data_IF_208123809646
#
_entry.id   IF_208123809646
#
_cell.length_a   1.000
_cell.length_b   1.000
_cell.length_c   1.000
_cell.angle_alpha   90.00
_cell.angle_beta   90.00
_cell.angle_gamma   90.00
#
_symmetry.space_group_name_H-M   'P 1'
#
loop_
_entity.id
_entity.type
_entity.pdbx_description
1 polymer ?
#
# COMPACT_ATOMS: atom_id res chain seq x y z
N UNK A 1 23.75 -0.68 2.98
CA UNK A 1 22.27 -0.95 3.02
C UNK A 1 21.93 0.69 2.02
N UNK A 2 20.52 0.58 1.52
CA UNK A 2 20.34 1.71 0.68
C UNK A 2 19.48 2.31 1.67
N UNK A 3 19.59 3.66 1.56
CA UNK A 3 19.38 4.79 2.36
C UNK A 3 18.02 4.69 2.15
N UNK A 4 17.16 4.42 1.04
CA UNK A 4 15.45 4.01 1.40
C UNK A 4 15.21 2.82 2.08
N UNK A 5 16.28 1.46 1.87
CA UNK A 5 15.91 0.53 2.83
C UNK A 5 16.17 0.49 4.48
N UNK A 6 17.18 1.77 5.17
CA UNK A 6 17.00 1.80 6.43
C UNK A 6 15.98 2.95 6.85
N UNK A 7 15.22 3.99 5.81
CA UNK A 7 14.06 4.70 6.24
C UNK A 7 12.84 3.79 6.14
N UNK A 8 12.74 2.52 5.41
CA UNK A 8 11.51 1.74 5.74
C UNK A 8 11.51 1.41 6.85
N UNK A 9 13.03 0.35 6.78
CA UNK A 9 13.01 -0.34 8.34
C UNK A 9 12.80 0.57 9.66
N UNK A 10 13.70 1.81 9.61
CA UNK A 10 13.33 2.64 10.49
C UNK A 10 12.25 3.14 11.18
N UNK A 11 11.23 3.53 9.92
CA UNK A 11 10.15 4.21 10.28
C UNK A 11 8.86 2.90 10.24
N UNK A 12 9.16 1.70 9.83
CA UNK A 12 8.28 0.67 10.32
C UNK A 12 8.71 0.64 12.11
N UNK A 13 10.08 -0.29 12.51
CA UNK A 13 10.24 0.16 13.72
C UNK A 13 9.62 1.06 14.85
N UNK A 14 9.51 2.19 13.74
CA UNK A 14 9.33 3.56 15.12
C UNK A 14 7.38 3.33 14.87
N UNK A 15 6.76 2.91 13.95
CA UNK A 15 5.45 2.60 14.07
C UNK A 15 5.14 1.95 14.99
N UNK A 16 6.01 0.47 14.82
CA UNK A 16 6.00 -0.71 15.51
C UNK A 16 5.59 -0.30 17.00
N UNK A 17 6.83 0.11 17.55
CA UNK A 17 7.15 0.86 18.98
C UNK A 17 5.78 1.25 19.13
N UNK A 18 5.53 2.42 18.74
CA UNK A 18 4.30 3.48 19.13
C UNK A 18 2.97 2.45 19.07
N UNK A 19 2.75 2.02 17.78
CA UNK A 19 1.15 1.28 17.82
C UNK A 19 0.86 0.32 18.42
N UNK A 20 2.00 -0.53 19.10
CA UNK A 20 2.06 -1.95 20.02
C UNK A 20 2.10 -1.59 21.33
N UNK A 21 3.09 -0.58 21.91
CA UNK A 21 3.63 -0.18 22.75
C UNK A 21 2.93 1.29 23.69
N UNK A 22 1.82 1.88 23.19
CA UNK A 22 1.31 2.54 23.64
C UNK A 22 -0.42 2.92 23.14
N UNK A 23 -0.95 2.09 22.64
CA UNK A 23 -2.07 1.97 21.30
C UNK A 23 -3.21 0.76 22.60
N UNK A 24 -4.55 0.86 22.07
CA UNK A 24 -5.21 -0.79 22.40
C UNK A 24 -5.02 -1.53 21.25
N UNK A 25 -4.89 -2.84 21.51
CA UNK A 25 -5.08 -3.57 20.12
C UNK A 25 -5.76 -3.19 18.75
N UNK A 26 -6.96 -3.02 18.98
CA UNK A 26 -7.80 -2.73 17.47
C UNK A 26 -6.84 -1.48 17.10
N UNK A 27 -6.57 -0.30 18.02
CA UNK A 27 -6.18 0.86 17.56
C UNK A 27 -4.99 0.56 16.78
N UNK A 28 -3.85 -0.03 17.58
CA UNK A 28 -2.48 -0.31 17.03
C UNK A 28 -2.60 -1.62 15.75
N UNK A 29 -3.71 -2.31 15.40
CA UNK A 29 -3.58 -3.42 14.35
C UNK A 29 -4.18 -1.80 13.33
N UNK A 30 -5.03 -0.87 13.28
CA UNK A 30 -5.68 -0.33 12.37
C UNK A 30 -4.64 0.59 11.78
N UNK A 31 -3.77 1.44 12.71
CA UNK A 31 -2.70 2.06 12.35
C UNK A 31 -1.38 1.02 11.67
N UNK A 32 -1.30 -0.07 12.23
CA UNK A 32 -0.39 -0.65 11.07
C UNK A 32 -0.66 -1.25 10.24
N UNK A 33 -1.91 -1.34 9.73
CA UNK A 33 -2.33 -2.04 8.05
C UNK A 33 -2.39 -0.57 7.61
N UNK A 34 -2.53 0.93 8.00
CA UNK A 34 -3.03 2.04 7.82
C UNK A 34 -1.34 2.53 7.26
N UNK A 35 -0.20 2.52 7.86
CA UNK A 35 1.02 2.31 7.31
C UNK A 35 1.37 1.65 6.95
N UNK A 36 1.51 0.40 6.51
CA UNK A 36 1.76 -0.76 5.54
C UNK A 36 1.15 0.17 3.97
N UNK A 37 -0.22 0.22 4.02
CA UNK A 37 -0.72 0.64 2.99
C UNK A 37 -0.06 1.71 2.66
N UNK A 38 0.77 2.79 3.15
CA UNK A 38 1.30 4.23 2.98
C UNK A 38 2.63 3.94 2.59
N UNK A 39 3.07 2.76 2.94
CA UNK A 39 4.57 2.70 2.34
C UNK A 39 4.04 1.87 1.32
N UNK A 40 3.16 0.64 0.82
CA UNK A 40 3.33 -0.16 -0.27
C UNK A 40 2.60 1.28 -1.12
N UNK A 41 2.46 2.38 -1.21
CA UNK A 41 1.89 3.33 -2.04
C UNK A 41 3.34 4.47 -2.33
N UNK A 42 3.81 4.65 -1.38
CA UNK A 42 5.33 5.26 -1.68
C UNK A 42 6.15 4.16 -2.43
N UNK A 43 5.99 2.72 -2.45
CA UNK A 43 6.99 1.99 -2.91
C UNK A 43 6.25 1.63 -4.42
N UNK A 44 5.18 1.61 -5.07
CA UNK A 44 4.36 1.68 -6.22
C UNK A 44 4.79 3.37 -6.59
N UNK A 45 4.91 3.93 -6.06
CA UNK A 45 5.12 5.12 -6.45
C UNK A 45 6.48 5.95 -6.69
N UNK A 46 7.08 4.97 -6.48
CA UNK A 46 8.63 5.33 -6.38
C UNK A 46 9.30 4.58 -7.97
N UNK A 47 8.37 3.20 -7.92
CA UNK A 47 9.11 2.35 -8.51
C UNK A 47 8.42 2.55 -10.14
N UNK A 48 6.86 3.39 -9.98
CA UNK A 48 5.38 2.79 -11.40
C UNK A 48 5.11 4.31 -11.67
N UNK A 49 5.84 5.32 -11.41
CA UNK A 49 5.69 6.77 -11.43
C UNK A 49 6.08 6.75 -13.42
N UNK A 50 7.12 6.65 -13.98
CA UNK A 50 7.68 6.18 -14.89
C UNK A 50 6.33 5.73 -15.80
N UNK A 51 6.18 4.50 -15.60
CA UNK A 51 4.96 3.82 -15.90
C UNK A 51 3.98 4.31 -16.14
N UNK A 52 3.12 4.70 -15.35
CA UNK A 52 1.90 5.56 -15.12
C UNK A 52 1.93 6.86 -16.15
N UNK A 53 2.99 8.02 -16.09
CA UNK A 53 3.09 8.60 -17.11
C UNK A 53 3.32 8.38 -18.52
N UNK A 54 3.70 7.31 -19.06
CA UNK A 54 3.97 6.85 -20.14
C UNK A 54 1.77 6.38 -20.64
N UNK A 55 1.46 5.97 -19.69
CA UNK A 55 -0.23 5.00 -19.59
C UNK A 55 -0.94 5.83 -20.73
N UNK A 56 -0.91 6.98 -19.64
CA UNK A 56 -1.42 7.97 -19.17
C UNK A 56 -1.24 9.00 -20.92
N UNK A 57 -0.41 9.20 -21.07
CA UNK A 57 0.06 10.08 -22.33
C UNK A 57 0.96 11.16 -21.67
N UNK A 58 1.14 11.17 -20.70
CA UNK A 58 1.56 12.58 -19.75
C UNK A 58 2.41 12.99 -20.80
N UNK A 59 2.25 14.61 -21.27
CA UNK A 59 4.39 14.92 -22.17
C UNK A 59 4.96 15.14 -20.71
N UNK A 60 6.12 14.30 -20.90
CA UNK A 60 7.10 14.18 -19.97
C UNK A 60 7.74 15.83 -19.96
N UNK A 61 7.68 16.52 -21.54
CA UNK A 61 8.42 17.84 -21.08
C UNK A 61 7.48 18.89 -20.05
N UNK A 62 6.58 18.89 -20.00
CA UNK A 62 5.39 19.42 -18.65
C UNK A 62 5.58 19.10 -17.59
N UNK A 63 6.17 20.19 -16.63
CA UNK A 63 6.37 19.94 -14.98
C UNK A 63 5.08 19.48 -14.43
N UNK A 64 4.05 19.61 -15.23
CA UNK A 64 2.59 19.12 -14.38
C UNK A 64 2.67 17.87 -14.58
N UNK A 65 3.45 16.78 -15.52
CA UNK A 65 3.35 15.29 -16.06
C UNK A 65 3.66 14.50 -14.32
N UNK A 66 4.24 15.02 -13.85
CA UNK A 66 4.30 14.54 -12.00
C UNK A 66 3.44 14.16 -11.02
N UNK A 67 2.95 15.65 -10.48
CA UNK A 67 1.62 16.14 -10.12
C UNK A 67 0.40 15.52 -10.35
N UNK A 68 0.09 15.57 -12.17
CA UNK A 68 -0.84 14.79 -12.41
C UNK A 68 -0.73 13.46 -12.30
N UNK A 69 0.20 12.57 -12.65
CA UNK A 69 0.15 11.25 -12.37
C UNK A 69 -0.01 11.02 -10.74
N UNK A 70 0.80 11.59 -9.75
CA UNK A 70 0.73 11.67 -8.76
C UNK A 70 -1.13 11.17 -8.61
N UNK A 71 -1.83 12.51 -9.21
CA UNK A 71 -3.72 12.73 -8.68
C UNK A 71 -4.62 11.21 -9.37
N UNK A 72 -3.64 11.05 -10.30
CA UNK A 72 -4.67 9.95 -10.85
C UNK A 72 -3.95 8.83 -10.44
N UNK A 73 -2.99 8.51 -9.54
CA UNK A 73 -2.40 7.42 -8.98
C UNK A 73 -3.55 6.88 -7.09
N UNK A 74 -3.80 8.43 -6.53
CA UNK A 74 -4.07 8.57 -5.34
C UNK A 74 -5.73 8.47 -5.93
N UNK A 75 -5.80 9.54 -6.92
CA UNK A 75 -7.49 9.66 -7.20
C UNK A 75 -8.11 8.12 -7.62
N UNK A 76 -7.48 7.10 -8.34
CA UNK A 76 -8.15 6.23 -8.35
C UNK A 76 -8.64 5.15 -7.41
N UNK A 77 -6.91 5.26 -6.25
CA UNK A 77 -7.58 4.34 -5.02
C UNK A 77 -8.43 4.77 -4.13
N UNK A 78 -8.81 6.19 -4.16
CA UNK A 78 -9.71 6.62 -3.30
C UNK A 78 -11.11 6.87 -4.01
N UNK A 79 -10.96 6.68 -5.60
CA UNK A 79 -12.40 6.64 -6.26
C UNK A 79 -12.52 5.02 -6.10
N UNK A 80 -11.88 4.20 -6.30
CA UNK A 80 -12.28 2.74 -6.06
C UNK A 80 -12.70 1.91 -4.20
N UNK A 81 -12.08 2.91 -3.75
CA UNK A 81 -12.68 3.18 -2.07
C UNK A 81 -14.15 3.73 -1.88
N UNK A 82 -13.93 4.60 -2.27
CA UNK A 82 -15.55 5.17 -2.41
C UNK A 82 -16.55 4.54 -2.76
N UNK A 83 -16.38 3.92 -4.25
CA UNK A 83 -17.14 2.95 -4.73
C UNK A 83 -17.55 1.93 -4.10
N UNK A 84 -16.14 1.03 -3.48
CA UNK A 84 -16.39 -0.48 -2.61
C UNK A 84 -17.14 -0.05 -1.29
N UNK A 85 -17.31 1.19 -0.72
CA UNK A 85 -17.78 1.71 0.45
C UNK A 85 -19.59 2.38 0.06
N UNK A 86 -19.73 2.64 -0.86
CA UNK A 86 -21.06 3.20 -1.51
C UNK A 86 -21.59 1.59 -2.02
N UNK A 87 -21.20 0.79 -2.03
CA UNK A 87 -22.18 -0.47 -2.26
C UNK A 87 -22.09 -1.31 -1.47
N UNK A 88 -23.83 -1.04 -1.45
CA UNK A 88 -24.19 -2.22 -0.22
C UNK A 88 -23.57 -3.44 -0.27
N UNK A 89 -22.30 -3.93 0.09
CA UNK A 89 -21.95 -5.39 0.21
C UNK A 89 -22.30 -6.06 1.17
N UNK A 90 -23.80 -6.77 1.03
CA UNK A 90 -24.41 -7.56 2.35
C UNK A 90 -24.20 -9.18 2.49
N UNK A 91 -23.75 -9.42 1.36
CA UNK A 91 -23.01 -10.62 0.88
C UNK A 91 -22.07 -11.34 1.63
N UNK A 92 -22.44 -12.49 2.52
CA UNK A 92 -21.38 -12.53 3.36
C UNK A 92 -20.29 -13.65 3.13
N UNK A 93 -20.72 -14.15 1.98
CA UNK A 93 -19.80 -14.97 1.09
C UNK A 93 -18.62 -14.27 -0.20
N UNK A 94 -19.60 -12.98 -0.44
CA UNK A 94 -18.45 -12.13 -0.75
C UNK A 94 -17.54 -11.55 -0.27
N UNK A 95 -17.92 -11.15 1.08
CA UNK A 95 -17.30 -10.77 2.33
C UNK A 95 -16.27 -11.46 3.25
N UNK A 96 -16.64 -12.70 2.62
CA UNK A 96 -15.62 -14.35 3.19
C UNK A 96 -14.32 -14.11 2.07
N UNK A 97 -14.71 -14.20 1.25
CA UNK A 97 -13.95 -14.09 -0.13
C UNK A 97 -12.47 -12.98 -0.32
N UNK A 98 -13.04 -11.70 0.13
CA UNK A 98 -12.33 -10.74 0.10
C UNK A 98 -11.46 -11.19 1.20
N UNK A 99 -11.65 -11.70 2.25
CA UNK A 99 -10.90 -11.31 3.61
C UNK A 99 -10.06 -12.60 3.44
N UNK A 100 -10.03 -14.03 2.70
CA UNK A 100 -9.52 -15.23 2.77
C UNK A 100 -8.13 -14.39 1.44
N UNK A 101 -9.16 -12.89 0.69
CA UNK A 101 -7.50 -12.85 -0.38
C UNK A 101 -7.14 -12.15 0.23
N UNK A 102 -7.37 -11.20 1.21
CA UNK A 102 -6.56 -10.47 1.79
C UNK A 102 -5.68 -10.34 3.31
N UNK A 103 -6.09 -11.72 3.24
CA UNK A 103 -5.46 -12.26 4.50
C UNK A 103 -3.93 -13.27 3.40
N UNK A 104 -4.59 -13.86 2.57
CA UNK A 104 -3.81 -14.63 1.50
C UNK A 104 -2.37 -13.73 0.82
N UNK A 105 -3.08 -11.97 0.87
CA UNK A 105 -2.46 -11.11 0.54
C UNK A 105 -0.92 -10.36 1.41
N UNK A 106 -1.38 -10.60 2.54
CA UNK A 106 -0.22 -10.93 3.88
C UNK A 106 0.91 -11.57 3.37
N UNK A 107 0.09 -13.08 3.53
CA UNK A 107 1.19 -14.11 3.64
C UNK A 107 2.46 -14.18 2.35
N UNK A 108 1.62 -13.86 1.37
CA UNK A 108 2.02 -13.88 -0.20
C UNK A 108 3.22 -12.95 -0.32
N UNK A 109 3.50 -11.74 0.22
CA UNK A 109 3.96 -10.91 0.77
C UNK A 109 5.54 -11.00 1.33
N UNK A 110 5.11 -11.28 2.39
CA UNK A 110 6.22 -12.20 2.85
C UNK A 110 6.79 -13.33 2.84
N UNK A 111 5.76 -14.23 2.34
CA UNK A 111 6.79 -15.58 1.39
C UNK A 111 7.63 -14.92 -0.08
N UNK A 112 6.73 -14.07 -1.08
CA UNK A 112 7.64 -13.78 -1.61
C UNK A 112 8.87 -13.29 -1.55
N UNK A 113 9.24 -12.40 -0.48
CA UNK A 113 10.19 -11.69 -0.02
C UNK A 113 11.07 -12.38 0.91
N UNK A 114 10.53 -13.90 1.24
CA UNK A 114 11.60 -14.99 2.12
C UNK A 114 12.62 -15.86 0.43
N UNK A 115 11.75 -15.94 -0.34
CA UNK A 115 12.25 -16.90 -1.36
C UNK A 115 13.00 -15.89 -2.15
N UNK A 116 12.91 -14.37 -1.86
CA UNK A 116 14.03 -13.54 -3.12
C UNK A 116 15.66 -13.51 -2.02
N UNK A 117 14.88 -13.92 -0.29
CA UNK A 117 16.25 -13.48 -0.23
C UNK A 117 17.27 -15.22 0.16
N UNK A 118 16.57 -16.28 -0.89
CA UNK A 118 16.98 -17.33 0.16
C UNK A 118 16.82 -17.90 1.55
N UNK A 119 15.75 -17.49 1.88
CA UNK A 119 15.85 -17.65 3.36
C UNK A 119 14.94 -19.23 3.65
N UNK A 120 14.47 -19.79 2.93
CA UNK A 120 13.63 -21.12 2.22
C UNK A 120 14.20 -21.83 1.80
#
# INVERSE_FOLDING_TARGET
MSRQKVALYASTALCSIWAWGFNPYGEAFFIMNFFHALQYFAIVWWREQGTMKRVFRLPEAKRAAKPAALAIFLGSVFAYGFIADSLPIHDQWFVAGVMCVAIMHFWYDGFVWSVRRHDV
#
